data_IF_422749885915
#
_entry.id   IF_422749885915
#
_cell.length_a   1.000
_cell.length_b   1.000
_cell.length_c   1.000
_cell.angle_alpha   90.00
_cell.angle_beta   90.00
_cell.angle_gamma   90.00
#
_symmetry.space_group_name_H-M   'P 1'
#
loop_
_entity.id
_entity.type
_entity.pdbx_description
1 polymer ?
#
# COMPACT_ATOMS: atom_id res chain seq x y z
N UNK A 1 12.05 -22.93 18.65
CA UNK A 1 12.57 -22.07 20.24
C UNK A 1 11.51 -20.59 19.75
N UNK A 2 10.38 -21.05 19.91
CA UNK A 2 9.31 -19.84 20.81
C UNK A 2 9.01 -19.76 21.56
N UNK A 3 8.67 -20.73 22.38
CA UNK A 3 8.30 -20.75 23.88
C UNK A 3 9.40 -20.58 24.83
N UNK A 4 10.54 -21.63 24.48
CA UNK A 4 12.01 -20.81 25.44
C UNK A 4 12.51 -19.57 25.11
N UNK A 5 11.99 -18.77 24.41
CA UNK A 5 12.19 -17.88 24.68
C UNK A 5 11.46 -16.59 24.57
N UNK A 6 10.36 -16.79 24.92
CA UNK A 6 9.23 -15.82 25.60
C UNK A 6 8.74 -15.03 24.66
N UNK A 7 8.91 -15.00 22.89
CA UNK A 7 8.48 -14.70 21.91
C UNK A 7 6.85 -14.45 21.72
N UNK A 8 6.45 -13.06 21.48
CA UNK A 8 4.81 -13.02 21.42
C UNK A 8 4.70 -13.04 20.16
N UNK A 9 4.03 -13.93 19.25
CA UNK A 9 3.64 -13.89 18.35
C UNK A 9 2.01 -12.96 18.24
N UNK A 10 1.81 -11.68 17.15
CA UNK A 10 0.77 -11.37 16.64
C UNK A 10 0.53 -11.34 15.25
N UNK A 11 -0.60 -12.33 14.94
CA UNK A 11 -1.16 -12.38 13.22
C UNK A 11 -1.72 -11.15 13.19
N UNK A 12 -1.31 -10.56 12.13
CA UNK A 12 -2.42 -9.19 11.57
C UNK A 12 -3.14 -9.86 10.34
N UNK A 13 -4.21 -9.90 10.43
CA UNK A 13 -5.02 -10.04 9.38
C UNK A 13 -6.17 -8.48 9.14
N UNK A 14 -5.60 -8.14 8.01
CA UNK A 14 -6.76 -7.10 7.45
C UNK A 14 -5.87 -5.58 8.44
N UNK A 15 -6.68 -4.40 8.73
CA UNK A 15 -6.60 -3.51 9.47
C UNK A 15 -7.77 -3.31 10.63
N UNK A 16 -7.01 -2.53 12.12
CA UNK A 16 -7.84 -2.34 13.01
C UNK A 16 -8.95 -1.63 12.78
N UNK A 17 -10.19 -1.55 12.00
CA UNK A 17 -11.22 -0.44 12.02
C UNK A 17 -10.93 1.00 13.15
N UNK A 18 -10.70 2.17 12.04
CA UNK A 18 -10.69 3.38 12.40
C UNK A 18 -9.02 3.77 12.63
N UNK A 19 -8.68 2.55 13.89
CA UNK A 19 -7.30 3.45 14.56
C UNK A 19 -6.24 3.23 13.68
N UNK A 20 -5.97 2.19 13.20
CA UNK A 20 -4.90 2.01 11.68
C UNK A 20 -4.92 3.41 10.76
N UNK A 21 -6.37 3.71 10.44
CA UNK A 21 -7.00 4.95 9.61
C UNK A 21 -6.22 6.27 10.46
N UNK A 22 -6.66 6.63 10.96
CA UNK A 22 -6.11 8.17 11.73
C UNK A 22 -4.62 8.17 11.75
N UNK A 23 -4.42 6.88 12.64
CA UNK A 23 -2.42 6.76 13.05
C UNK A 23 -2.18 7.14 11.20
N UNK A 24 -2.64 6.54 9.93
CA UNK A 24 -1.89 6.84 8.82
C UNK A 24 -2.04 7.88 8.13
N UNK A 25 -3.59 8.60 9.16
CA UNK A 25 -3.97 9.88 8.62
C UNK A 25 -2.89 10.88 8.61
N UNK A 26 -3.04 10.44 10.47
CA UNK A 26 -2.21 11.51 10.87
C UNK A 26 -0.50 11.68 11.04
N UNK A 27 -0.19 10.70 10.33
CA UNK A 27 1.24 10.57 10.18
C UNK A 27 1.75 11.25 8.76
N UNK A 28 0.60 11.32 7.56
CA UNK A 28 0.81 11.60 6.24
C UNK A 28 0.50 12.74 5.80
N UNK A 29 -0.09 13.30 7.37
CA UNK A 29 -0.03 14.69 7.17
C UNK A 29 0.67 15.43 8.16
N UNK A 30 1.45 15.30 8.94
CA UNK A 30 2.41 15.56 9.50
C UNK A 30 3.46 15.43 9.27
N UNK A 31 4.06 14.05 8.93
CA UNK A 31 5.12 13.70 7.80
C UNK A 31 5.44 14.07 6.33
N UNK A 32 6.23 14.98 5.89
CA UNK A 32 6.28 14.63 4.69
C UNK A 32 6.99 14.54 3.81
N UNK A 33 8.11 13.71 4.38
CA UNK A 33 9.17 12.94 3.85
C UNK A 33 8.76 11.39 3.91
N UNK A 34 7.57 10.83 4.75
CA UNK A 34 6.73 10.01 4.81
C UNK A 34 6.13 9.88 3.80
N UNK A 35 5.41 11.05 3.70
CA UNK A 35 4.08 11.65 2.62
C UNK A 35 4.65 11.03 1.31
N UNK A 36 5.80 11.77 0.86
CA UNK A 36 6.95 11.78 -0.39
C UNK A 36 7.33 10.39 -0.53
N UNK A 37 7.84 9.75 0.64
CA UNK A 37 8.52 7.89 0.90
C UNK A 37 6.91 7.57 -0.05
N UNK A 38 6.00 7.55 0.34
CA UNK A 38 4.91 6.50 0.24
C UNK A 38 4.57 6.58 -1.34
N UNK A 39 4.69 8.19 -2.06
CA UNK A 39 4.24 8.59 -3.14
C UNK A 39 5.08 7.58 -4.45
N UNK A 40 6.17 7.44 -3.94
CA UNK A 40 7.47 6.83 -4.67
C UNK A 40 7.07 5.37 -5.09
N UNK A 41 5.93 4.52 -4.02
CA UNK A 41 5.76 2.99 -4.52
C UNK A 41 4.86 3.05 -5.52
N UNK A 42 4.20 4.38 -5.87
CA UNK A 42 3.12 3.90 -7.01
C UNK A 42 4.07 4.32 -8.20
N UNK A 43 4.03 3.15 -9.34
CA UNK A 43 5.08 2.94 -10.26
C UNK A 43 4.57 3.49 -11.34
N UNK A 44 2.91 2.92 -11.85
CA UNK A 44 2.65 2.86 -12.88
C UNK A 44 0.97 3.81 -12.42
N UNK A 45 1.09 4.71 -13.00
CA UNK A 45 -0.18 4.94 -13.13
C UNK A 45 -1.29 4.84 -15.04
N UNK A 46 -2.26 4.44 -14.75
CA UNK A 46 -3.04 3.93 -15.96
C UNK A 46 -4.50 4.41 -16.30
N UNK A 47 -5.21 4.75 -16.97
CA UNK A 47 -6.33 5.11 -17.51
C UNK A 47 -7.43 3.82 -17.01
N UNK A 48 -8.45 3.72 -16.08
CA UNK A 48 -9.38 2.62 -16.03
C UNK A 48 -9.89 1.57 -17.05
N UNK A 49 -9.56 2.06 -17.98
CA UNK A 49 -10.13 1.65 -19.56
C UNK A 49 -8.97 0.67 -20.22
N UNK A 50 -8.21 0.74 -19.62
CA UNK A 50 -6.26 0.16 -19.69
C UNK A 50 -6.32 -0.96 -18.38
N UNK A 51 -7.42 -1.39 -18.13
CA UNK A 51 -7.19 -2.49 -16.98
C UNK A 51 -6.81 -3.60 -16.82
N UNK A 52 -6.95 -4.70 -17.75
CA UNK A 52 -6.04 -5.40 -18.14
C UNK A 52 -4.73 -5.20 -18.47
N UNK A 53 -3.63 -3.99 -19.07
CA UNK A 53 -2.83 -4.13 -19.38
C UNK A 53 -2.18 -3.70 -17.55
N UNK A 54 -3.11 -2.69 -16.73
CA UNK A 54 -2.44 -2.64 -15.62
C UNK A 54 -2.20 -3.98 -14.25
N UNK A 55 -3.41 -5.48 -14.56
CA UNK A 55 -2.86 -6.12 -14.52
C UNK A 55 -1.85 -7.06 -14.70
N UNK A 56 -1.74 -7.03 -15.89
CA UNK A 56 -0.30 -8.12 -16.83
C UNK A 56 0.84 -7.00 -16.02
N UNK A 57 0.84 -5.46 -15.80
CA UNK A 57 2.03 -4.92 -15.14
C UNK A 57 2.24 -5.39 -13.57
N UNK A 58 1.26 -5.14 -12.78
CA UNK A 58 1.21 -5.57 -11.35
C UNK A 58 1.37 -7.27 -11.56
N UNK A 59 1.63 -7.93 -12.41
CA UNK A 59 1.60 -9.73 -12.24
C UNK A 59 2.89 -9.91 -12.90
N UNK A 60 3.55 -8.95 -13.42
CA UNK A 60 5.05 -9.21 -14.13
C UNK A 60 5.85 -9.11 -12.19
N UNK A 61 5.32 -8.49 -11.66
CA UNK A 61 6.43 -8.16 -10.48
C UNK A 61 7.24 -6.79 -10.31
N UNK A 62 7.92 -6.56 -11.64
CA UNK A 62 9.24 -5.58 -11.78
C UNK A 62 8.76 -4.33 -10.70
N UNK A 63 7.63 -3.90 -10.88
CA UNK A 63 6.86 -2.69 -10.11
C UNK A 63 6.56 -2.18 -8.62
N UNK A 64 6.02 -0.86 -8.29
CA UNK A 64 5.71 -1.04 -6.76
C UNK A 64 4.04 -1.65 -7.21
N UNK A 65 3.31 -0.70 -7.00
CA UNK A 65 1.81 -0.13 -6.98
C UNK A 65 1.50 0.72 -8.38
N UNK A 66 0.57 -0.22 -8.83
CA UNK A 66 -0.30 0.29 -9.97
C UNK A 66 -1.28 0.90 -9.64
N UNK A 67 -1.77 1.33 -10.31
CA UNK A 67 -2.89 2.86 -9.99
C UNK A 67 -4.04 2.93 -11.46
N UNK A 68 -5.04 2.30 -11.13
CA UNK A 68 -5.82 3.22 -12.37
C UNK A 68 -6.33 3.92 -11.93
N UNK A 69 -6.57 5.19 -12.61
CA UNK A 69 -7.03 6.24 -13.00
C UNK A 69 -8.69 5.93 -13.55
N UNK A 70 -9.54 6.72 -12.88
CA UNK A 70 -11.16 6.84 -13.13
C UNK A 70 -11.56 8.18 -13.62
N UNK A 71 -10.45 9.02 -13.56
CA UNK A 71 -10.41 10.46 -13.84
C UNK A 71 -10.67 10.34 -15.30
N UNK A 72 -10.05 9.49 -16.23
CA UNK A 72 -9.70 9.31 -17.18
C UNK A 72 -10.55 8.31 -18.01
N UNK A 73 -11.52 8.62 -18.91
CA UNK A 73 -12.71 8.19 -19.23
C UNK A 73 -12.18 7.07 -20.99
#
# INVERSE_FOLDING_TARGET
KVVTHMLTLKGIYGREMYETWYAMSAMLSSNPVLRAGISAVVTDKLPAAEWEKGFETARAGVGGKVVLDWTEL
#
